data_IF_423588277652
#
_entry.id   IF_423588277652
#
_cell.length_a   1.000
_cell.length_b   1.000
_cell.length_c   1.000
_cell.angle_alpha   90.00
_cell.angle_beta   90.00
_cell.angle_gamma   90.00
#
_symmetry.space_group_name_H-M   'P 1'
#
loop_
_entity.id
_entity.type
_entity.pdbx_description
1 polymer ?
#
# COMPACT_ATOMS: atom_id res chain seq x y z
N UNK A 1 5.23 -0.19 -22.26
CA UNK A 1 5.33 -0.25 -21.02
C UNK A 1 4.91 0.96 -20.86
N UNK A 2 4.53 0.96 -19.04
CA UNK A 2 3.62 2.03 -18.52
C UNK A 2 5.37 2.41 -17.98
N UNK A 3 4.86 4.11 -18.17
CA UNK A 3 6.22 5.03 -17.40
C UNK A 3 5.38 5.33 -15.93
N UNK A 4 6.43 4.63 -15.05
CA UNK A 4 6.16 4.67 -13.96
C UNK A 4 6.58 5.67 -13.23
N UNK A 5 6.98 6.88 -13.77
CA UNK A 5 7.24 8.20 -13.41
C UNK A 5 6.26 9.23 -13.94
N UNK A 6 5.34 8.45 -14.33
CA UNK A 6 3.70 9.06 -14.49
C UNK A 6 2.55 8.73 -14.51
N UNK A 7 2.90 7.80 -14.20
CA UNK A 7 1.94 6.29 -13.62
C UNK A 7 1.00 6.90 -12.63
N UNK A 8 -0.08 6.80 -12.51
CA UNK A 8 -1.30 7.48 -11.05
C UNK A 8 -0.82 6.18 -10.29
N UNK A 9 -0.55 6.70 -9.40
CA UNK A 9 -0.68 6.10 -7.88
C UNK A 9 -2.15 5.20 -7.91
N UNK A 10 -1.87 3.77 -8.09
CA UNK A 10 -3.21 2.68 -7.21
C UNK A 10 -4.03 3.23 -6.22
N UNK A 11 -3.88 4.35 -5.44
CA UNK A 11 -4.35 4.36 -4.19
C UNK A 11 -5.38 5.89 -4.26
N UNK A 12 -4.19 6.93 -4.52
CA UNK A 12 -4.83 8.11 -4.72
C UNK A 12 -5.33 9.07 -5.93
N UNK A 13 -4.56 8.06 -7.01
CA UNK A 13 -5.26 8.41 -8.68
C UNK A 13 -3.91 9.98 -8.55
N UNK A 14 -3.55 10.47 -7.56
CA UNK A 14 -2.02 11.11 -8.12
C UNK A 14 -0.86 10.89 -8.84
N UNK A 15 -1.15 11.64 -10.46
CA UNK A 15 0.18 11.98 -10.61
C UNK A 15 1.47 11.89 -10.44
N UNK A 16 2.28 11.14 -11.19
CA UNK A 16 3.50 10.98 -10.76
C UNK A 16 4.21 12.28 -10.86
N UNK A 17 5.08 12.36 -10.33
CA UNK A 17 6.35 14.04 -10.09
C UNK A 17 7.50 13.79 -10.49
N UNK A 18 8.28 14.49 -10.78
CA UNK A 18 9.68 14.60 -10.87
C UNK A 18 10.44 14.34 -9.32
N UNK A 19 11.23 13.53 -8.73
CA UNK A 19 12.05 13.52 -7.41
C UNK A 19 11.06 12.89 -6.50
N UNK A 20 9.66 12.56 -6.93
CA UNK A 20 8.81 12.01 -6.03
C UNK A 20 8.79 9.83 -6.19
N UNK A 21 9.68 9.16 -5.59
CA UNK A 21 9.75 7.76 -6.21
C UNK A 21 8.31 7.15 -5.32
N UNK A 22 7.68 6.00 -6.51
CA UNK A 22 6.84 5.18 -5.74
C UNK A 22 7.57 3.83 -5.92
N UNK A 23 6.63 3.05 -5.03
CA UNK A 23 6.70 1.63 -4.65
C UNK A 23 6.17 0.99 -5.95
N UNK A 24 6.88 -0.07 -6.67
CA UNK A 24 6.23 -0.86 -7.79
C UNK A 24 4.94 -2.05 -7.03
N UNK A 25 4.44 -1.72 -8.12
CA UNK A 25 3.24 -2.90 -7.81
C UNK A 25 2.34 -3.29 -8.91
N UNK A 26 2.09 -4.45 -8.97
CA UNK A 26 0.96 -5.56 -10.09
C UNK A 26 0.28 -4.76 -11.09
N UNK A 27 -0.51 -4.26 -10.63
CA UNK A 27 -1.78 -3.61 -10.76
C UNK A 27 -1.35 -1.96 -10.95
N UNK A 28 -0.29 -1.18 -10.36
CA UNK A 28 0.55 -0.03 -10.45
C UNK A 28 1.18 0.56 -9.29
N UNK A 29 2.02 1.87 -9.49
CA UNK A 29 2.98 2.13 -8.54
C UNK A 29 2.24 2.96 -7.04
N UNK A 30 2.78 2.98 -5.91
CA UNK A 30 2.02 3.55 -5.21
C UNK A 30 2.83 4.98 -4.50
N UNK A 31 2.43 5.57 -4.16
CA UNK A 31 3.17 6.91 -4.07
C UNK A 31 3.55 6.76 -2.10
N UNK A 32 4.48 7.39 -1.64
CA UNK A 32 4.70 7.08 -0.28
C UNK A 32 3.61 7.93 0.78
N UNK A 33 2.97 8.88 0.57
CA UNK A 33 1.96 9.33 1.06
C UNK A 33 0.95 8.22 1.71
N UNK A 34 0.50 7.33 0.40
CA UNK A 34 -0.34 6.28 0.32
C UNK A 34 0.66 4.82 1.17
N UNK A 35 1.41 4.99 1.33
CA UNK A 35 2.14 3.92 2.16
C UNK A 35 1.94 4.07 3.46
N UNK A 36 2.51 5.42 4.14
CA UNK A 36 2.26 6.40 5.07
C UNK A 36 0.93 5.59 5.70
N UNK A 37 -0.16 6.48 5.10
CA UNK A 37 -1.48 6.35 5.37
C UNK A 37 -2.03 5.01 5.56
N UNK A 38 -1.67 4.09 4.85
CA UNK A 38 -1.55 2.82 5.01
C UNK A 38 -1.34 1.73 6.30
N UNK A 39 0.30 2.23 6.54
CA UNK A 39 0.76 1.90 7.68
C UNK A 39 0.04 2.69 9.03
N UNK A 40 -0.21 3.81 9.17
CA UNK A 40 -0.72 4.05 10.02
C UNK A 40 -2.68 3.66 10.49
N UNK A 41 -2.69 3.85 9.46
CA UNK A 41 -4.12 2.38 9.32
C UNK A 41 -4.17 1.19 10.02
N UNK A 42 -3.44 0.85 9.64
CA UNK A 42 -3.33 -0.46 9.98
C UNK A 42 -2.44 -1.10 11.64
N UNK A 43 -1.78 0.61 11.80
CA UNK A 43 -1.20 0.34 13.27
C UNK A 43 -2.33 1.16 14.19
N UNK A 44 -3.45 2.13 13.63
CA UNK A 44 -4.26 2.56 15.18
C UNK A 44 -5.91 2.73 14.41
N UNK A 45 -5.76 1.77 13.73
CA UNK A 45 -7.05 1.55 12.79
C UNK A 45 -7.98 2.38 12.62
N UNK A 46 -7.76 4.01 12.48
CA UNK A 46 -8.37 4.96 11.92
C UNK A 46 -8.36 5.37 10.46
N UNK A 47 -9.64 5.76 9.77
CA UNK A 47 -10.05 5.70 8.28
C UNK A 47 -8.63 6.92 7.99
N UNK A 48 -8.55 7.37 6.93
CA UNK A 48 -8.25 8.35 6.17
C UNK A 48 -8.32 8.87 4.90
N UNK A 49 -7.77 9.76 4.52
CA UNK A 49 -8.34 10.34 3.39
C UNK A 49 -7.00 9.77 2.34
N UNK A 50 -7.09 9.21 1.17
CA UNK A 50 -6.13 8.85 0.22
C UNK A 50 -6.38 10.22 -1.09
N UNK A 51 -6.01 11.01 -0.89
CA UNK A 51 -6.33 11.98 -1.81
C UNK A 51 -7.87 12.18 -2.44
N UNK A 52 -8.47 13.36 -2.83
CA UNK A 52 -9.43 13.87 -3.59
C UNK A 52 -10.98 12.71 -2.44
N UNK A 53 -11.46 11.52 -3.01
CA UNK A 53 -12.13 11.20 -2.56
C UNK A 53 -12.22 10.08 -1.61
N UNK A 54 -11.25 9.36 -2.27
CA UNK A 54 -10.87 8.12 -1.78
C UNK A 54 -10.20 8.16 -0.07
N UNK A 55 -10.61 6.71 0.41
CA UNK A 55 -11.01 6.49 1.71
C UNK A 55 -9.87 5.17 1.93
N UNK A 56 -9.06 5.51 2.81
CA UNK A 56 -8.14 4.14 3.32
C UNK A 56 -8.96 3.91 4.26
N UNK A 57 -9.84 2.01 4.25
CA UNK A 57 -10.71 1.92 5.99
C UNK A 57 -9.55 0.79 5.85
N UNK A 58 -9.56 -0.07 6.92
CA UNK A 58 -8.86 -1.00 7.51
C UNK A 58 -9.78 -2.26 7.59
N UNK A 59 -9.34 -3.10 6.49
CA UNK A 59 -10.10 -4.58 6.53
C UNK A 59 -9.44 -5.38 7.51
N UNK A 60 -9.92 -6.36 8.49
CA UNK A 60 -9.09 -7.60 9.07
C UNK A 60 -10.11 -8.55 8.61
N UNK A 61 -11.73 -9.12 8.03
CA UNK A 61 -11.92 -10.00 7.26
C UNK A 61 -11.37 -11.13 6.57
N UNK A 62 -11.73 -11.90 6.75
CA UNK A 62 -11.41 -12.92 5.48
C UNK A 62 -11.99 -12.46 4.22
N UNK A 63 -11.52 -12.82 3.19
CA UNK A 63 -11.72 -13.61 1.65
C UNK A 63 -11.63 -11.93 0.78
N UNK A 64 -10.80 -10.59 0.83
CA UNK A 64 -10.34 -9.55 0.33
C UNK A 64 -8.59 -9.91 0.14
N UNK A 65 -8.02 -10.59 -0.95
CA UNK A 65 -6.35 -10.94 -0.45
C UNK A 65 -6.24 -9.34 -0.99
N UNK A 66 -4.59 -9.21 -0.43
CA UNK A 66 -3.80 -8.11 -1.01
C UNK A 66 -3.25 -8.10 -2.66
N UNK A 67 -3.40 -7.07 -3.29
CA UNK A 67 -3.10 -6.99 -4.51
C UNK A 67 -1.71 -7.41 -4.81
N UNK A 68 -0.50 -7.51 -4.08
CA UNK A 68 0.73 -7.86 -4.04
C UNK A 68 0.92 -8.72 -3.78
N UNK A 69 0.32 -10.16 -2.61
CA UNK A 69 1.22 -11.21 -2.44
C UNK A 69 -0.03 -12.02 -2.47
N UNK A 70 -1.26 -11.77 -2.58
CA UNK A 70 -2.21 -12.90 -2.70
C UNK A 70 -2.70 -13.42 -0.86
N UNK A 71 -2.05 -12.89 -0.11
CA UNK A 71 -2.38 -13.15 1.31
C UNK A 71 -3.47 -12.59 1.80
N UNK A 72 -4.49 -12.68 2.91
CA UNK A 72 -5.69 -12.41 4.04
C UNK A 72 -5.19 -12.65 5.11
N UNK A 73 -4.75 -13.87 5.37
CA UNK A 73 -4.42 -14.47 6.24
C UNK A 73 -2.92 -14.15 6.79
N UNK A 74 -2.17 -14.28 7.99
CA UNK A 74 -0.71 -14.73 8.35
C UNK A 74 -1.16 -16.13 9.53
N UNK A 75 -0.23 -17.20 8.50
CA UNK A 75 -0.31 -18.15 9.26
C UNK A 75 1.46 -18.58 10.05
N UNK A 76 1.07 -18.30 11.31
CA UNK A 76 2.71 -18.70 11.80
C UNK A 76 2.74 -20.27 11.94
N UNK A 77 3.62 -20.78 11.60
CA UNK A 77 3.79 -22.20 11.69
C UNK A 77 3.02 -23.34 12.72
N UNK A 78 3.05 -22.04 13.77
CA UNK A 78 2.08 -23.10 15.03
C UNK A 78 1.39 -22.42 15.60
N UNK A 79 0.72 -21.38 14.95
CA UNK A 79 -0.79 -21.39 15.65
C UNK A 79 -1.62 -20.77 14.52
N UNK A 80 -3.37 -20.79 15.38
CA UNK A 80 -4.45 -20.14 14.52
C UNK A 80 -4.01 -19.26 13.78
N UNK A 81 -4.68 -19.18 12.18
CA UNK A 81 -4.41 -17.88 11.14
C UNK A 81 -5.17 -16.77 12.04
N UNK A 82 -4.21 -15.82 11.65
CA UNK A 82 -4.21 -14.91 12.40
C UNK A 82 -4.87 -13.94 11.09
N UNK A 83 -5.88 -13.04 10.99
CA UNK A 83 -5.92 -12.16 9.92
C UNK A 83 -5.37 -11.05 9.84
N UNK A 84 -4.93 -10.68 8.42
CA UNK A 84 -3.82 -9.99 7.91
C UNK A 84 -4.41 -8.66 8.45
N UNK A 85 -4.02 -7.50 9.05
CA UNK A 85 -4.44 -6.08 8.43
C UNK A 85 -3.92 -5.80 7.16
N UNK A 86 -5.26 -4.67 6.37
CA UNK A 86 -5.39 -4.51 5.34
C UNK A 86 -5.98 -3.33 5.37
N UNK A 87 -5.10 -2.36 4.37
CA UNK A 87 -5.79 -1.29 3.42
C UNK A 87 -6.43 -1.24 2.65
N UNK A 88 -8.00 -1.30 2.63
CA UNK A 88 -8.64 -0.91 1.40
C UNK A 88 -9.10 0.04 0.70
N UNK A 89 -8.76 1.01 -0.45
CA UNK A 89 -9.19 2.32 -0.94
C UNK A 89 -10.95 1.96 -1.06
N UNK A 90 -11.54 3.25 -1.05
CA UNK A 90 -13.06 3.46 -1.19
C UNK A 90 -12.89 4.76 -1.70
N UNK A 91 -13.90 4.67 -2.97
CA UNK A 91 -14.54 3.84 -3.72
C UNK A 91 -13.27 3.13 -4.30
N UNK A 92 -13.31 1.66 -4.81
CA UNK A 92 -12.74 0.97 -5.32
C UNK A 92 -12.59 -0.15 -4.11
N UNK A 93 -11.39 -1.01 -4.89
CA UNK A 93 -11.17 -2.95 -4.91
C UNK A 93 -9.82 -2.94 -4.35
N UNK A 94 -9.22 -1.34 -4.39
CA UNK A 94 -7.65 -2.13 -4.28
C UNK A 94 -7.34 -2.13 -2.50
N UNK A 95 -6.40 -3.37 -2.78
CA UNK A 95 -6.30 -4.13 -1.33
C UNK A 95 -4.73 -4.30 -0.86
N UNK A 96 -4.18 -3.57 -0.02
CA UNK A 96 -2.58 -4.10 0.29
C UNK A 96 -2.41 -4.18 1.63
N UNK A 97 -1.99 -5.06 2.12
CA UNK A 97 -1.66 -6.06 3.49
C UNK A 97 -0.49 -5.19 4.16
N UNK A 98 -0.53 -5.20 5.81
CA UNK A 98 0.36 -4.49 6.07
C UNK A 98 2.13 -4.78 6.11
N UNK A 99 2.04 -6.15 5.89
CA UNK A 99 3.66 -6.62 4.96
C UNK A 99 4.00 -6.08 4.22
N UNK A 100 3.31 -5.80 2.82
CA UNK A 100 3.96 -5.04 1.51
C UNK A 100 3.38 -3.50 1.37
N UNK A 101 2.83 -2.97 2.50
CA UNK A 101 3.41 -1.57 3.27
C UNK A 101 4.39 -1.33 3.47
N UNK A 102 4.90 -1.95 4.51
CA UNK A 102 6.38 -2.19 4.92
C UNK A 102 7.16 -2.42 4.12
N UNK A 103 6.84 -3.39 2.82
CA UNK A 103 8.28 -3.48 2.34
C UNK A 103 7.88 -2.13 0.87
N UNK A 104 6.82 -1.81 0.84
CA UNK A 104 7.17 -0.82 -0.19
C UNK A 104 7.75 0.37 0.43
N UNK A 105 7.76 1.09 1.81
CA UNK A 105 8.47 1.87 2.12
C UNK A 105 9.97 1.70 2.22
N UNK A 106 10.39 0.29 2.79
CA UNK A 106 11.63 -0.19 2.47
C UNK A 106 12.69 0.12 1.23
N UNK A 107 11.55 -0.07 0.18
CA UNK A 107 12.15 0.08 -1.41
C UNK A 107 12.16 1.38 -1.55
N UNK A 108 11.28 2.57 -1.08
CA UNK A 108 11.64 3.82 -1.51
C UNK A 108 12.64 4.50 -0.85
N UNK A 109 12.67 4.17 1.34
CA UNK A 109 13.74 4.40 1.94
C UNK A 109 15.15 3.95 1.36
N UNK A 110 15.62 2.70 0.14
CA UNK A 110 16.75 2.52 -0.26
C UNK A 110 16.79 3.47 -1.32
N UNK A 111 15.87 3.47 -2.31
CA UNK A 111 16.05 4.57 -3.51
C UNK A 111 16.39 6.14 -3.65
N UNK A 112 15.70 6.26 -2.39
CA UNK A 112 15.71 7.89 -1.85
C UNK A 112 16.77 7.82 -1.36
N UNK A 113 17.83 7.12 -0.24
CA UNK A 113 19.05 6.64 0.11
C UNK A 113 19.86 6.84 -0.70
N UNK A 114 19.79 5.90 -1.85
CA UNK A 114 21.18 6.46 -2.91
C UNK A 114 21.37 7.60 -3.85
N UNK A 115 20.60 8.34 -3.95
CA UNK A 115 20.49 9.52 -4.58
C UNK A 115 20.97 10.77 -3.59
N UNK A 116 21.59 10.18 -2.24
CA UNK A 116 21.91 11.50 -1.70
C UNK A 116 23.97 11.08 -1.28
N UNK A 117 24.68 10.21 -2.41
CA UNK A 117 25.89 9.94 -2.08
C UNK A 117 26.65 10.36 -3.51
#
# INVERSE_FOLDING_TARGET
MVNARTALCRFCDRPGAKGRYRAPGPVGPICRECLDAGRDLCRDGKERLLGGLNLARLVTAPGIPCEFCDRDERRPWLRHAQPLPRMRRVPGDSVICADCLDRGEQLLARVSGVCHG
#
